data_IF_635642235706
#
_entry.id   IF_635642235706
#
_cell.length_a   1.000
_cell.length_b   1.000
_cell.length_c   1.000
_cell.angle_alpha   90.00
_cell.angle_beta   90.00
_cell.angle_gamma   90.00
#
_symmetry.space_group_name_H-M   'P 1'
#
loop_
_entity.id
_entity.type
_entity.pdbx_description
1 polymer ?
#
# COMPACT_ATOMS: atom_id res chain seq x y z
N UNK A 1 4.14 20.66 8.41
CA UNK A 1 5.59 19.72 8.08
C UNK A 1 5.28 18.73 7.71
N UNK A 2 5.72 18.55 6.42
CA UNK A 2 5.52 16.86 5.27
C UNK A 2 6.20 16.16 6.30
N UNK A 3 5.63 14.60 6.34
CA UNK A 3 6.16 13.36 6.90
C UNK A 3 6.86 13.21 6.54
N UNK A 4 8.05 12.79 7.48
CA UNK A 4 9.23 11.85 7.26
C UNK A 4 9.41 10.30 6.65
N UNK A 5 10.68 10.37 5.88
CA UNK A 5 10.19 8.52 5.44
C UNK A 5 10.00 7.27 6.36
N UNK A 6 10.09 7.36 7.50
CA UNK A 6 10.01 6.55 8.53
C UNK A 6 7.89 7.07 8.52
N UNK A 7 7.56 7.63 8.63
CA UNK A 7 5.83 7.69 8.48
C UNK A 7 5.50 7.29 7.27
N UNK A 8 6.07 7.94 6.43
CA UNK A 8 5.15 7.18 4.76
C UNK A 8 5.39 4.99 4.99
N UNK A 9 6.99 4.76 5.58
CA UNK A 9 7.05 3.00 5.77
C UNK A 9 6.11 2.84 6.52
N UNK A 10 5.92 3.74 7.60
CA UNK A 10 4.44 2.78 8.98
C UNK A 10 3.61 2.95 7.90
N UNK A 11 3.25 4.11 7.16
CA UNK A 11 1.97 4.02 6.20
C UNK A 11 1.72 2.46 5.50
N UNK A 12 2.75 2.43 4.88
CA UNK A 12 2.86 1.30 3.78
C UNK A 12 2.64 -0.10 4.73
N UNK A 13 3.40 0.13 5.99
CA UNK A 13 3.29 -1.19 7.16
C UNK A 13 1.65 -1.57 7.39
N UNK A 14 1.21 -0.41 7.54
CA UNK A 14 -0.29 -0.60 8.23
C UNK A 14 -1.22 -1.14 7.46
N UNK A 15 -1.17 -0.43 5.81
CA UNK A 15 -1.77 -0.48 4.73
C UNK A 15 -1.81 -2.15 4.40
N UNK A 16 -0.66 -2.61 4.37
CA UNK A 16 0.05 -4.19 4.05
C UNK A 16 -0.68 -5.18 5.21
N UNK A 17 -0.37 -4.84 6.36
CA UNK A 17 -0.56 -5.64 7.44
C UNK A 17 -2.67 -5.55 7.30
N UNK A 18 -3.03 -4.33 6.95
CA UNK A 18 -4.63 -4.80 6.76
C UNK A 18 -5.20 -5.53 5.85
N UNK A 19 -4.29 -5.36 4.36
CA UNK A 19 -4.70 -6.27 3.21
C UNK A 19 -4.08 -7.75 3.75
N UNK A 20 -3.18 -8.14 4.82
CA UNK A 20 -2.78 -9.32 4.77
C UNK A 20 -3.59 -9.95 6.23
N UNK A 21 -3.65 -9.70 6.77
CA UNK A 21 -4.98 -9.93 8.25
C UNK A 21 -6.41 -9.62 7.58
N UNK A 22 -6.86 -8.93 6.75
CA UNK A 22 -8.48 -9.30 6.28
C UNK A 22 -8.23 -9.88 5.32
N UNK A 23 -7.49 -10.51 4.69
CA UNK A 23 -7.38 -11.28 3.56
C UNK A 23 -7.52 -13.41 3.91
N UNK A 24 -7.14 -13.29 5.17
CA UNK A 24 -6.88 -14.73 6.38
C UNK A 24 -8.12 -15.54 5.79
N UNK A 25 -9.28 -14.39 6.35
CA UNK A 25 -10.33 -15.52 6.49
C UNK A 25 -11.27 -15.69 4.78
N UNK A 26 -10.78 -14.75 4.09
CA UNK A 26 -11.86 -14.26 3.44
C UNK A 26 -11.50 -15.05 1.92
N UNK A 27 -12.66 -15.67 1.31
CA UNK A 27 -12.43 -16.65 0.11
C UNK A 27 -12.73 -15.22 -1.19
N UNK A 28 -12.75 -15.81 -2.01
CA UNK A 28 -12.87 -15.24 -3.45
C UNK A 28 -14.06 -15.01 -3.56
N UNK A 29 -15.47 -15.66 -3.41
CA UNK A 29 -16.42 -15.58 -3.40
C UNK A 29 -17.28 -14.36 -2.66
N UNK A 30 -16.71 -14.16 -1.36
CA UNK A 30 -16.85 -13.39 -0.60
C UNK A 30 -15.84 -11.69 -0.53
N UNK A 31 -15.13 -11.89 -1.04
CA UNK A 31 -14.61 -10.16 -1.68
C UNK A 31 -15.13 -10.25 -2.88
N UNK A 32 -15.79 -10.76 -4.24
CA UNK A 32 -16.08 -10.30 -5.00
C UNK A 32 -17.38 -9.63 -5.05
N UNK A 33 -17.80 -10.28 -4.08
CA UNK A 33 -19.49 -9.83 -3.21
C UNK A 33 -19.21 -8.43 -2.30
N UNK A 34 -18.25 -8.31 -2.15
CA UNK A 34 -18.05 -7.10 -0.75
C UNK A 34 -17.87 -5.75 -1.43
N UNK A 35 -18.62 -4.73 -2.40
CA UNK A 35 -18.24 -3.25 -2.76
C UNK A 35 -17.65 -2.66 -2.06
N UNK A 36 -17.61 -2.44 -0.40
CA UNK A 36 -17.10 -1.76 0.40
C UNK A 36 -15.46 -2.22 0.43
N UNK A 37 -15.26 -3.97 0.85
CA UNK A 37 -14.50 -4.45 1.33
C UNK A 37 -13.23 -4.29 0.12
N UNK A 38 -13.83 -4.54 -1.77
CA UNK A 38 -12.83 -4.50 -2.92
C UNK A 38 -12.78 -2.43 -2.59
N UNK A 39 -13.76 -1.76 -2.48
CA UNK A 39 -12.50 -0.27 -2.08
C UNK A 39 -11.67 -0.42 -1.37
N UNK A 40 -11.86 -0.76 -0.28
CA UNK A 40 -11.15 -0.50 1.13
C UNK A 40 -9.54 -1.06 0.57
N UNK A 41 -9.64 -2.41 -0.23
CA UNK A 41 -8.51 -3.07 -0.80
C UNK A 41 -8.11 -2.19 -1.82
N UNK A 42 -8.67 -1.54 -2.68
CA UNK A 42 -7.98 -0.51 -3.57
C UNK A 42 -7.20 0.59 -3.06
N UNK A 43 -7.83 1.30 -2.34
CA UNK A 43 -7.59 2.29 -1.23
C UNK A 43 -6.69 2.17 -0.58
N UNK A 44 -6.20 0.81 0.21
CA UNK A 44 -5.08 0.76 0.51
C UNK A 44 -3.56 0.66 -0.39
N UNK A 45 -4.25 0.12 -1.56
CA UNK A 45 -3.05 0.16 -2.04
C UNK A 45 -2.87 1.40 -3.01
N UNK A 46 -3.41 2.24 -3.12
CA UNK A 46 -3.42 3.72 -3.61
C UNK A 46 -2.69 4.44 -2.67
N UNK A 47 -2.48 4.15 -0.98
CA UNK A 47 -2.05 4.86 -0.13
C UNK A 47 -0.64 4.24 0.00
N UNK A 48 -0.32 2.46 -0.01
CA UNK A 48 1.16 2.55 -0.33
C UNK A 48 1.56 3.06 -1.34
N UNK A 49 0.87 2.91 -2.66
CA UNK A 49 1.55 3.97 -3.87
C UNK A 49 2.02 5.02 -3.79
N UNK A 50 1.28 5.99 -3.06
CA UNK A 50 1.44 7.62 -2.69
C UNK A 50 2.47 7.20 -1.43
N UNK A 51 2.50 6.78 -0.21
CA UNK A 51 3.74 6.43 0.44
C UNK A 51 5.15 6.01 0.08
N UNK A 52 5.14 5.49 -1.14
CA UNK A 52 6.26 4.86 -1.98
C UNK A 52 6.47 6.04 -2.45
N UNK A 53 5.99 6.80 -3.68
CA UNK A 53 6.57 8.29 -3.93
C UNK A 53 7.49 9.39 -3.39
N UNK A 54 6.89 9.00 -2.09
CA UNK A 54 7.14 10.23 -1.01
C UNK A 54 8.84 9.90 -0.30
N UNK A 55 9.07 8.27 -0.53
CA UNK A 55 10.69 8.09 -0.08
C UNK A 55 11.27 8.64 -0.61
N UNK A 56 12.93 9.12 0.02
CA UNK A 56 13.85 9.69 -0.73
C UNK A 56 13.95 8.38 -1.70
N UNK A 57 15.20 9.04 -2.72
CA UNK A 57 15.61 7.62 -4.04
C UNK A 57 16.55 7.28 -3.27
N UNK A 58 17.94 7.59 -2.76
CA UNK A 58 18.54 6.93 -2.11
C UNK A 58 18.21 6.10 -0.89
N UNK A 59 16.95 6.03 -0.96
CA UNK A 59 16.41 4.94 0.67
C UNK A 59 15.77 3.46 -0.47
N UNK A 60 14.93 3.98 -1.91
CA UNK A 60 14.87 2.72 -2.60
C UNK A 60 15.56 2.41 -3.45
N UNK A 61 16.75 3.09 -3.64
CA UNK A 61 18.14 2.53 -4.54
C UNK A 61 19.02 1.76 -3.28
N UNK A 62 18.91 2.14 -2.20
CA UNK A 62 19.54 0.57 -0.85
C UNK A 62 18.87 -0.33 -1.09
N UNK A 63 17.98 -0.61 -1.08
CA UNK A 63 16.69 -1.62 -0.87
C UNK A 63 16.79 -1.59 -2.52
N UNK A 64 17.04 -2.26 -3.35
CA UNK A 64 16.67 -2.00 -4.79
C UNK A 64 16.52 -3.32 -5.01
N UNK A 65 16.53 -4.65 -4.07
CA UNK A 65 15.62 -5.96 -3.91
C UNK A 65 14.43 -6.12 -4.21
N UNK A 66 14.01 -4.92 -3.06
CA UNK A 66 12.53 -4.98 -3.24
C UNK A 66 11.86 -3.59 -4.31
N UNK A 67 10.80 -4.53 -5.07
CA UNK A 67 9.96 -3.89 -6.31
C UNK A 67 9.08 -2.76 -5.54
N UNK A 68 9.83 -1.33 -5.13
CA UNK A 68 8.76 -0.19 -5.74
C UNK A 68 8.25 -0.10 -6.00
N UNK A 69 6.49 -0.32 -5.49
CA UNK A 69 5.58 -0.17 -6.40
C UNK A 69 5.00 1.19 -6.92
N UNK A 70 5.23 1.71 -8.45
CA UNK A 70 5.27 3.12 -8.73
C UNK A 70 3.87 3.02 -9.38
N UNK A 71 3.13 2.91 -8.60
CA UNK A 71 1.47 3.24 -8.79
C UNK A 71 0.82 4.86 -8.79
N UNK A 72 1.47 5.15 -10.43
CA UNK A 72 0.80 6.53 -10.43
C UNK A 72 -0.41 6.30 -11.54
N UNK A 73 -1.48 6.10 -10.86
CA UNK A 73 -2.66 6.71 -11.47
C UNK A 73 -2.58 7.94 -12.06
N UNK A 74 -1.84 8.38 -13.09
CA UNK A 74 -2.05 9.21 -13.44
C UNK A 74 -3.35 9.29 -14.49
N UNK A 75 -4.11 9.96 -13.79
CA UNK A 75 -5.48 10.19 -13.92
C UNK A 75 -5.52 11.57 -14.98
#
# INVERSE_FOLDING_TARGET
MSPSAREYLQHILDETTYIMTSSTSLDKTKFVQDETLKRAYVRSIEVIGEAVKQLPDGLRQKYDVIEWPVYGWDA
#
